data_IF_872925582948
#
_entry.id   IF_872925582948
#
_cell.length_a   1.000
_cell.length_b   1.000
_cell.length_c   1.000
_cell.angle_alpha   90.00
_cell.angle_beta   90.00
_cell.angle_gamma   90.00
#
_symmetry.space_group_name_H-M   'P 1'
#
loop_
_entity.id
_entity.type
_entity.pdbx_description
1 polymer ?
#
# COMPACT_ATOMS: atom_id res chain seq x y z
N UNK A 1 -20.42 7.29 11.26
CA UNK A 1 -19.18 8.39 12.36
C UNK A 1 -18.70 9.31 10.80
N UNK A 2 -17.66 8.53 9.88
CA UNK A 2 -16.96 9.01 8.92
C UNK A 2 -17.46 10.30 8.01
N UNK A 3 -19.06 9.81 7.93
CA UNK A 3 -19.95 11.27 7.02
C UNK A 3 -19.81 12.59 8.19
N UNK A 4 -19.75 12.46 9.38
CA UNK A 4 -20.09 13.65 10.12
C UNK A 4 -18.79 14.31 10.25
N UNK A 5 -17.48 13.34 10.14
CA UNK A 5 -16.94 14.11 10.22
C UNK A 5 -16.38 14.67 8.80
N UNK A 6 -16.74 14.43 7.99
CA UNK A 6 -16.68 14.99 6.37
C UNK A 6 -17.33 16.25 6.33
N UNK A 7 -18.82 16.24 6.71
CA UNK A 7 -19.63 17.70 7.11
C UNK A 7 -18.65 18.73 7.76
N UNK A 8 -18.16 18.57 8.74
CA UNK A 8 -17.60 18.92 10.08
C UNK A 8 -16.27 19.86 9.55
N UNK A 9 -15.28 19.06 8.66
CA UNK A 9 -14.23 19.26 7.75
C UNK A 9 -14.10 20.23 6.74
N UNK A 10 -15.83 20.37 6.16
CA UNK A 10 -16.48 21.11 5.53
C UNK A 10 -16.78 22.41 5.86
N UNK A 11 -17.45 22.33 6.54
CA UNK A 11 -18.08 23.23 7.80
C UNK A 11 -16.46 24.58 8.32
N UNK A 12 -15.61 23.53 8.50
CA UNK A 12 -14.30 24.39 9.40
C UNK A 12 -13.20 24.41 8.33
N UNK A 13 -13.35 24.51 7.13
CA UNK A 13 -12.12 24.75 6.27
C UNK A 13 -11.94 26.34 5.63
N UNK A 14 -13.22 26.72 5.86
CA UNK A 14 -12.81 28.11 5.91
C UNK A 14 -12.94 29.01 6.75
N UNK A 15 -13.54 28.53 8.44
CA UNK A 15 -13.22 29.23 9.16
C UNK A 15 -12.30 28.85 10.50
N UNK A 16 -12.06 27.90 10.32
CA UNK A 16 -10.69 27.46 11.38
C UNK A 16 -10.05 26.51 10.36
N UNK A 17 -9.29 26.62 9.64
CA UNK A 17 -8.49 25.76 9.08
C UNK A 17 -7.65 24.44 9.73
N UNK A 18 -7.37 24.74 11.08
CA UNK A 18 -6.43 24.36 11.83
C UNK A 18 -7.30 23.17 12.38
N UNK A 19 -8.78 23.31 12.83
CA UNK A 19 -9.36 22.24 13.10
C UNK A 19 -9.99 21.19 12.28
N UNK A 20 -10.06 22.19 11.23
CA UNK A 20 -10.37 21.26 9.61
C UNK A 20 -9.00 19.89 9.44
N UNK A 21 -7.95 20.25 9.63
CA UNK A 21 -6.62 19.54 9.73
C UNK A 21 -6.68 18.75 10.78
N UNK A 22 -7.19 19.00 12.20
CA UNK A 22 -7.10 18.33 13.62
C UNK A 22 -8.11 16.94 12.83
N UNK A 23 -9.58 17.40 12.18
CA UNK A 23 -10.33 16.58 12.12
C UNK A 23 -10.55 15.79 10.62
N UNK A 24 -9.61 16.58 10.02
CA UNK A 24 -8.85 15.25 8.97
C UNK A 24 -8.25 14.34 8.96
N UNK A 25 -7.47 14.77 10.18
CA UNK A 25 -6.00 13.62 11.08
C UNK A 25 -7.09 12.61 11.36
N UNK A 26 -8.15 12.94 12.32
CA UNK A 26 -8.99 12.43 13.25
C UNK A 26 -10.00 11.20 12.09
N UNK A 27 -10.37 11.75 11.46
CA UNK A 27 -11.18 10.91 10.27
C UNK A 27 -10.29 9.86 9.57
N UNK A 28 -9.07 10.27 9.55
CA UNK A 28 -8.30 9.46 8.72
C UNK A 28 -7.33 8.29 9.43
N UNK A 29 -7.02 8.49 10.86
CA UNK A 29 -6.96 7.36 11.66
C UNK A 29 -8.12 6.88 11.86
N UNK A 30 -9.70 6.90 11.94
CA UNK A 30 -10.56 6.18 12.39
C UNK A 30 -10.94 5.20 10.88
N UNK A 31 -10.50 5.88 9.61
CA UNK A 31 -10.98 5.00 8.46
C UNK A 31 -10.14 3.91 8.88
N UNK A 32 -8.31 4.15 8.66
CA UNK A 32 -7.44 3.38 8.57
C UNK A 32 -7.40 2.36 9.92
N UNK A 33 -7.68 2.51 10.81
CA UNK A 33 -8.04 1.80 11.95
C UNK A 33 -9.14 0.68 11.58
N UNK A 34 -10.32 0.79 11.55
CA UNK A 34 -11.38 0.87 11.13
C UNK A 34 -11.22 -0.27 10.11
N UNK A 35 -10.70 -0.67 8.96
CA UNK A 35 -10.74 -1.07 7.98
C UNK A 35 -9.36 -2.15 8.54
N UNK A 36 -8.73 -1.74 9.25
CA UNK A 36 -7.29 -2.77 9.59
C UNK A 36 -8.02 -3.81 10.58
N UNK A 37 -8.92 -3.07 11.07
CA UNK A 37 -9.68 -4.38 12.39
C UNK A 37 -10.48 -5.44 11.36
N UNK A 38 -11.23 -4.75 10.70
CA UNK A 38 -12.16 -5.35 9.86
C UNK A 38 -11.73 -6.40 9.39
N UNK A 39 -10.49 -6.60 8.76
CA UNK A 39 -10.02 -7.32 8.11
C UNK A 39 -9.25 -8.29 9.29
N UNK A 40 -8.76 -7.75 10.25
CA UNK A 40 -8.24 -8.45 11.40
C UNK A 40 -8.99 -9.64 11.92
N UNK A 41 -10.14 -9.02 11.95
CA UNK A 41 -11.38 -9.78 13.12
C UNK A 41 -11.86 -10.82 12.08
N UNK A 42 -12.38 -10.88 10.74
CA UNK A 42 -12.74 -11.35 10.06
C UNK A 42 -11.62 -12.47 9.69
N UNK A 43 -10.25 -12.66 10.03
CA UNK A 43 -9.21 -13.55 10.22
C UNK A 43 -8.86 -13.43 8.47
N UNK A 44 -8.80 -12.15 8.12
CA UNK A 44 -8.33 -12.47 6.69
C UNK A 44 -6.89 -11.94 6.33
N UNK A 45 -6.73 -10.78 7.28
CA UNK A 45 -4.95 -10.55 7.64
C UNK A 45 -4.00 -12.01 7.06
N UNK A 46 -4.47 -13.03 6.76
CA UNK A 46 -3.40 -14.14 6.25
C UNK A 46 -3.61 -14.34 4.64
N UNK A 47 -4.46 -13.48 4.33
CA UNK A 47 -4.52 -13.80 2.62
C UNK A 47 -3.79 -12.94 1.80
N UNK A 48 -3.10 -13.29 0.82
CA UNK A 48 -2.17 -12.40 0.15
C UNK A 48 -2.74 -11.14 -0.24
N UNK A 49 -4.22 -11.14 -0.97
CA UNK A 49 -4.90 -9.86 -1.29
C UNK A 49 -4.86 -8.88 0.35
N UNK A 50 -5.09 -9.27 1.40
CA UNK A 50 -5.78 -8.08 2.33
C UNK A 50 -4.28 -8.36 3.04
N UNK A 51 -3.58 -9.15 2.72
CA UNK A 51 -2.16 -9.22 4.13
C UNK A 51 -1.49 -7.71 3.87
N UNK A 52 -1.42 -7.37 2.63
CA UNK A 52 -0.36 -6.15 2.97
C UNK A 52 -1.57 -4.48 3.02
N UNK A 53 -2.69 -4.87 2.69
CA UNK A 53 -3.57 -3.74 3.02
C UNK A 53 -3.74 -3.62 4.70
N UNK A 54 -3.69 -4.94 5.29
CA UNK A 54 -3.89 -4.82 6.55
C UNK A 54 -2.22 -4.45 7.40
N UNK A 55 -1.70 -4.47 6.81
CA UNK A 55 -0.24 -3.71 7.38
C UNK A 55 0.07 -3.03 7.19
N UNK A 56 -0.58 -2.00 5.66
CA UNK A 56 -0.23 -0.88 5.17
C UNK A 56 -1.06 0.19 6.24
N UNK A 57 -2.54 -0.27 6.54
CA UNK A 57 -3.57 0.56 6.97
C UNK A 57 -3.29 0.53 9.02
N UNK A 58 -2.45 -0.45 9.23
CA UNK A 58 -2.41 -0.42 10.55
C UNK A 58 -1.23 0.55 11.11
N UNK A 59 0.02 -0.02 9.91
CA UNK A 59 1.49 0.88 9.98
C UNK A 59 0.73 2.35 9.94
N UNK A 60 0.07 3.05 8.74
CA UNK A 60 -0.03 4.18 8.60
C UNK A 60 -1.67 5.24 9.87
N UNK A 61 -2.07 4.15 10.28
CA UNK A 61 -2.86 5.04 11.46
C UNK A 61 -2.39 4.64 12.90
N UNK A 62 -1.22 4.06 13.18
CA UNK A 62 -0.33 4.11 13.93
C UNK A 62 0.64 5.76 13.69
N UNK A 63 1.68 5.52 12.83
CA UNK A 63 2.21 6.77 12.55
C UNK A 63 1.31 8.76 12.63
N UNK A 64 0.00 8.22 11.86
CA UNK A 64 -0.92 9.00 12.24
C UNK A 64 -1.32 9.42 13.78
N UNK A 65 -1.00 8.93 14.62
CA UNK A 65 -1.22 8.61 16.26
C UNK A 65 0.16 9.19 16.59
N UNK A 66 0.97 9.74 16.04
CA UNK A 66 2.26 9.94 16.60
C UNK A 66 2.72 9.27 16.74
N UNK A 67 3.23 7.63 16.70
CA UNK A 67 3.98 6.48 17.15
C UNK A 67 5.50 6.51 16.12
N UNK A 68 6.31 6.47 16.72
CA UNK A 68 7.24 5.68 15.79
C UNK A 68 6.71 4.69 15.13
N UNK A 69 7.21 4.16 13.74
CA UNK A 69 6.56 3.28 13.07
C UNK A 69 7.83 2.26 12.42
N UNK A 70 8.18 1.14 12.55
CA UNK A 70 9.17 0.13 11.94
C UNK A 70 8.72 -0.92 11.58
N UNK A 71 9.08 -1.21 10.56
CA UNK A 71 9.16 -2.44 9.76
C UNK A 71 10.12 -2.74 8.82
N UNK A 72 10.03 -4.12 8.57
CA UNK A 72 11.09 -4.69 7.82
C UNK A 72 11.09 -6.44 7.80
N UNK A 73 11.66 -7.02 6.69
CA UNK A 73 11.77 -8.37 6.71
C UNK A 73 13.24 -8.32 6.92
N UNK A 74 13.57 -10.00 7.03
CA UNK A 74 15.14 -10.48 7.71
C UNK A 74 16.00 -9.56 6.69
N UNK A 75 15.93 -9.52 4.96
CA UNK A 75 16.89 -8.57 4.62
C UNK A 75 16.38 -7.31 4.36
N UNK A 76 15.49 -6.79 4.88
CA UNK A 76 15.07 -5.33 4.52
C UNK A 76 14.71 -4.74 2.94
N UNK A 77 14.58 -6.17 2.18
CA UNK A 77 14.48 -5.99 0.95
C UNK A 77 13.30 -6.00 0.24
N UNK A 78 12.47 -7.38 0.35
CA UNK A 78 11.72 -7.59 -1.10
C UNK A 78 10.20 -7.19 -0.09
N UNK A 79 10.10 -7.78 0.79
CA UNK A 79 8.78 -7.64 1.65
C UNK A 79 8.89 -6.13 2.35
N UNK A 80 9.46 -5.52 3.17
CA UNK A 80 9.60 -4.59 3.08
C UNK A 80 9.14 -3.60 1.76
N UNK A 81 10.02 -3.86 0.98
CA UNK A 81 9.83 -2.31 -0.16
C UNK A 81 8.70 -2.61 -0.93
N UNK A 82 7.95 -4.27 -0.33
CA UNK A 82 6.61 -3.76 -1.05
C UNK A 82 5.73 -3.41 0.30
N UNK A 83 5.55 -3.44 1.39
CA UNK A 83 4.62 -2.58 2.21
C UNK A 83 5.01 -1.29 2.02
N UNK A 84 6.44 -0.45 1.58
CA UNK A 84 6.53 0.70 1.49
C UNK A 84 6.04 0.69 0.23
N UNK A 85 5.96 0.47 -0.84
CA UNK A 85 5.12 0.59 -2.26
C UNK A 85 3.93 0.89 -1.68
N UNK A 86 3.10 -0.20 -0.87
CA UNK A 86 1.81 0.18 -0.87
C UNK A 86 1.49 1.04 0.22
N UNK A 87 2.28 2.16 1.08
CA UNK A 87 2.46 3.07 1.98
C UNK A 87 2.54 4.61 0.95
N UNK A 88 3.45 3.97 -0.07
CA UNK A 88 3.23 5.68 -1.16
C UNK A 88 2.22 5.28 -1.90
N UNK A 89 1.63 4.54 -2.23
CA UNK A 89 0.47 3.86 -3.19
C UNK A 89 -1.40 4.75 -2.26
N UNK A 90 -1.01 4.78 -1.04
CA UNK A 90 -2.04 5.20 0.03
C UNK A 90 -1.85 6.62 0.23
N UNK A 91 -0.74 7.04 -0.01
CA UNK A 91 -0.35 8.65 0.50
C UNK A 91 -0.31 9.44 -0.81
N UNK A 92 -0.33 9.22 -2.06
CA UNK A 92 -0.48 9.47 -3.09
C UNK A 92 -1.76 9.90 -3.65
N UNK A 93 -2.46 8.15 -3.57
CA UNK A 93 -4.28 8.47 -3.29
C UNK A 93 -4.81 9.21 -2.28
N UNK A 94 -4.67 9.41 -1.19
CA UNK A 94 -4.80 10.36 -0.44
C UNK A 94 -4.57 11.83 -0.69
N UNK A 95 -3.38 12.36 -1.48
CA UNK A 95 -3.22 13.62 -1.82
C UNK A 95 -4.28 13.93 -2.87
N UNK A 96 -4.39 13.39 -4.07
CA UNK A 96 -5.11 13.18 -5.18
C UNK A 96 -6.84 13.37 -4.83
N UNK A 97 -7.03 12.60 -3.89
CA UNK A 97 -8.53 12.24 -3.81
C UNK A 97 -9.05 13.02 -2.08
N UNK A 98 -7.97 13.40 -1.32
CA UNK A 98 -8.32 13.81 0.00
C UNK A 98 -9.29 12.98 0.99
N UNK A 99 -8.53 11.56 0.64
CA UNK A 99 -9.12 10.29 1.02
C UNK A 99 -8.06 9.27 1.11
N UNK A 100 -8.00 8.47 2.62
CA UNK A 100 -7.58 7.28 2.21
C UNK A 100 -7.92 6.18 1.41
N UNK A 101 -7.75 5.05 0.57
CA UNK A 101 -8.35 4.35 -0.18
C UNK A 101 -8.89 3.59 0.42
N UNK A 102 -10.40 3.09 0.29
CA UNK A 102 -11.05 1.92 0.35
C UNK A 102 -11.09 0.79 -0.56
N UNK A 103 -10.15 -0.64 -0.18
CA UNK A 103 -9.95 -1.44 -1.04
C UNK A 103 -11.02 -2.06 -1.41
N UNK A 104 -12.29 -1.58 -0.55
CA UNK A 104 -13.97 -2.32 -1.13
C UNK A 104 -14.59 -1.87 -2.56
N UNK A 105 -13.92 -0.79 -2.50
CA UNK A 105 -14.85 0.41 -3.10
C UNK A 105 -13.70 0.10 -4.81
N UNK A 106 -14.89 -0.23 -6.19
CA UNK A 106 -14.67 -0.30 -7.25
C UNK A 106 -13.68 0.52 -7.93
N UNK A 107 -14.47 2.10 -7.67
CA UNK A 107 -13.26 3.33 -8.05
C UNK A 107 -12.07 3.36 -7.44
N UNK A 108 -11.84 2.81 -6.26
CA UNK A 108 -10.90 3.07 -5.39
C UNK A 108 -9.46 2.09 -5.91
N UNK A 109 -10.03 0.75 -6.34
CA UNK A 109 -9.45 -0.13 -6.98
C UNK A 109 -8.63 0.04 -7.91
N UNK A 110 -9.80 0.87 -8.71
CA UNK A 110 -8.99 1.26 -10.22
C UNK A 110 -8.09 2.09 -10.31
N UNK A 111 -8.17 3.07 -9.21
CA UNK A 111 -7.20 4.42 -8.87
C UNK A 111 -6.02 3.72 -8.41
N UNK A 112 -5.98 2.41 -7.50
CA UNK A 112 -4.46 2.07 -7.19
C UNK A 112 -4.59 1.38 -7.94
N UNK A 113 -4.63 1.01 -8.98
CA UNK A 113 -4.32 -0.40 -10.03
C UNK A 113 -3.38 0.69 -10.87
N UNK A 114 -3.95 2.00 -11.26
CA UNK A 114 -3.00 3.07 -12.30
C UNK A 114 -1.70 3.68 -11.44
N UNK A 115 -2.08 3.61 -9.94
CA UNK A 115 -0.79 4.44 -9.46
C UNK A 115 0.12 3.16 -8.82
N UNK A 116 -0.44 1.81 -9.12
CA UNK A 116 0.96 1.14 -8.39
C UNK A 116 1.97 0.80 -9.50
N UNK A 117 1.64 0.45 -11.48
CA UNK A 117 2.94 0.11 -11.24
C UNK A 117 3.93 1.12 -11.30
N UNK A 118 3.72 2.38 -11.72
CA UNK A 118 4.55 3.93 -11.15
C UNK A 118 5.02 3.81 -9.97
N UNK A 119 4.63 3.49 -8.91
CA UNK A 119 5.18 3.52 -7.59
C UNK A 119 6.35 2.04 -7.46
N UNK A 120 5.73 1.37 -7.77
CA UNK A 120 6.80 -0.08 -8.05
C UNK A 120 7.99 -0.08 -8.86
N UNK A 121 7.48 0.96 -10.15
CA UNK A 121 8.76 1.31 -11.16
C UNK A 121 9.80 1.85 -10.10
N UNK A 122 9.09 3.08 -9.39
CA UNK A 122 10.29 4.15 -8.68
C UNK A 122 10.69 4.33 -7.41
N UNK A 123 10.21 3.01 -7.22
CA UNK A 123 10.27 2.80 -5.58
C UNK A 123 11.59 2.27 -5.19
N UNK A 124 12.30 2.98 -3.90
CA UNK A 124 13.72 3.20 -3.29
C UNK A 124 14.06 1.88 -3.40
N UNK A 125 12.97 1.03 -2.69
CA UNK A 125 13.68 -0.97 -2.56
C UNK A 125 14.52 -1.39 -3.54
N UNK A 126 14.04 -1.17 -5.38
CA UNK A 126 14.41 -1.16 -6.54
C UNK A 126 16.00 -0.82 -6.35
N UNK A 127 16.71 0.58 -6.13
CA UNK A 127 17.57 0.54 -6.29
C UNK A 127 18.62 0.34 -5.17
N UNK A 128 17.85 0.18 -3.66
CA UNK A 128 18.49 -0.97 -2.83
C UNK A 128 18.85 -2.26 -3.13
N UNK A 129 18.19 -3.00 -3.73
CA UNK A 129 18.26 -4.43 -3.85
C UNK A 129 19.41 -4.44 -5.32
N UNK A 130 19.36 -3.15 -6.32
CA UNK A 130 20.44 -3.26 -7.13
C UNK A 130 22.06 -3.04 -6.53
N UNK A 131 21.80 -2.25 -5.70
CA UNK A 131 23.02 -1.58 -4.95
C UNK A 131 23.28 -3.01 -4.52
N UNK A 132 23.01 -3.54 -3.96
CA UNK A 132 23.15 -5.14 -2.79
C UNK A 132 23.58 -5.76 -3.65
N UNK A 133 22.90 -6.42 -4.45
CA UNK A 133 22.92 -7.23 -5.45
C UNK A 133 22.86 -7.27 -7.11
N UNK A 134 23.83 -6.99 -7.72
CA UNK A 134 23.48 -6.24 -9.24
C UNK A 134 22.92 -6.89 -9.89
N UNK A 135 21.89 -6.31 -11.09
CA UNK A 135 21.07 -7.37 -11.33
C UNK A 135 19.93 -7.50 -11.03
N UNK A 136 19.57 -7.82 -9.72
CA UNK A 136 18.48 -8.25 -8.80
C UNK A 136 17.29 -6.98 -8.60
N UNK A 137 17.14 -6.63 -9.30
CA UNK A 137 16.48 -5.62 -8.95
C UNK A 137 15.00 -5.69 -8.37
N UNK A 138 15.03 -6.66 -7.96
CA UNK A 138 13.42 -7.11 -7.62
C UNK A 138 12.85 -7.48 -8.82
N UNK A 139 11.70 -8.36 -9.04
CA UNK A 139 10.72 -8.48 -10.02
C UNK A 139 10.75 -7.00 -11.28
N UNK A 140 10.99 -7.14 -12.17
CA UNK A 140 11.57 -6.10 -13.22
C UNK A 140 10.19 -6.20 -13.88
N UNK A 141 8.81 -4.92 -13.49
CA UNK A 141 7.65 -4.81 -14.38
C UNK A 141 8.17 -4.78 -15.87
N UNK A 142 9.01 -4.18 -16.05
CA UNK A 142 9.06 -4.00 -17.21
C UNK A 142 9.57 -4.43 -18.55
N UNK A 143 10.42 -6.05 -18.17
CA UNK A 143 10.98 -6.82 -18.68
C UNK A 143 10.00 -8.03 -18.44
N UNK A 144 9.12 -7.82 -18.04
CA UNK A 144 8.23 -9.53 -18.09
C UNK A 144 6.70 -8.88 -18.98
N UNK A 145 6.61 -9.40 -20.51
CA UNK A 145 5.63 -9.51 -20.95
C UNK A 145 4.20 -9.46 -20.21
N UNK A 146 3.93 -10.78 -19.44
CA UNK A 146 2.81 -10.71 -18.77
C UNK A 146 2.73 -9.34 -18.11
N UNK A 147 3.49 -8.77 -17.37
CA UNK A 147 3.30 -7.90 -16.65
C UNK A 147 3.17 -5.89 -17.43
N UNK A 148 3.64 -5.88 -18.20
CA UNK A 148 2.98 -5.03 -19.28
C UNK A 148 1.57 -5.08 -19.28
N UNK A 149 0.51 -6.32 -19.43
CA UNK A 149 -0.64 -5.99 -19.11
C UNK A 149 -1.60 -6.21 -17.90
N UNK A 150 -0.86 -6.34 -16.84
CA UNK A 150 -1.29 -6.37 -15.39
C UNK A 150 -2.21 -5.06 -15.18
N UNK A 151 -2.37 -4.46 -16.04
CA UNK A 151 -3.78 -3.63 -15.83
C UNK A 151 -5.05 -4.04 -15.63
N UNK A 152 -5.26 -5.35 -16.04
CA UNK A 152 -6.62 -6.02 -15.78
C UNK A 152 -6.75 -7.60 -15.26
N UNK A 153 -5.25 -7.80 -14.76
CA UNK A 153 -5.85 -9.51 -14.34
C UNK A 153 -5.08 -10.02 -12.96
N UNK A 154 -4.88 -8.96 -11.81
CA UNK A 154 -3.84 -9.36 -10.73
C UNK A 154 -3.32 -7.90 -9.68
N UNK A 155 -3.58 -7.24 -8.91
CA UNK A 155 -3.18 -6.44 -8.33
C UNK A 155 -1.33 -6.75 -8.30
N UNK A 156 -0.56 -5.74 -8.58
CA UNK A 156 0.76 -5.97 -9.25
C UNK A 156 1.75 -6.84 -7.70
N UNK A 157 1.20 -6.78 -6.82
CA UNK A 157 1.20 -7.17 -5.61
C UNK A 157 0.71 -8.79 -5.57
N UNK A 158 0.02 -9.31 -6.02
CA UNK A 158 -0.48 -10.92 -6.41
C UNK A 158 0.64 -11.28 -7.42
N UNK A 159 0.98 -10.79 -8.26
CA UNK A 159 1.92 -11.14 -9.53
C UNK A 159 3.36 -10.99 -8.67
N UNK A 160 3.66 -10.17 -8.18
CA UNK A 160 5.13 -10.40 -7.47
C UNK A 160 4.77 -11.10 -6.21
N UNK A 161 3.88 -11.62 -5.85
CA UNK A 161 3.75 -12.71 -4.40
C UNK A 161 3.48 -13.94 -5.39
N UNK A 162 3.61 -14.29 -6.25
CA UNK A 162 3.87 -15.50 -7.18
C UNK A 162 5.31 -16.14 -7.10
N UNK A 163 5.31 -14.77 -8.28
CA UNK A 163 6.70 -14.90 -8.99
C UNK A 163 8.09 -15.05 -7.83
N UNK A 164 8.24 -14.25 -6.69
CA UNK A 164 9.13 -14.18 -6.02
C UNK A 164 9.45 -15.71 -5.69
N UNK A 165 8.34 -16.82 -5.48
CA UNK A 165 8.78 -18.24 -4.89
C UNK A 165 9.24 -18.89 -6.14
N UNK A 166 9.19 -18.19 -7.29
CA UNK A 166 9.58 -18.93 -8.98
C UNK A 166 11.51 -18.67 -8.82
N UNK A 167 12.05 -17.68 -8.15
CA UNK A 167 12.97 -17.54 -8.15
C UNK A 167 14.32 -18.43 -7.74
N UNK A 168 13.63 -19.22 -6.54
CA UNK A 168 14.38 -20.18 -6.26
C UNK A 168 13.42 -21.50 -6.57
N UNK A 169 13.15 -22.17 -6.98
CA UNK A 169 13.37 -23.15 -7.93
C UNK A 169 14.20 -23.87 -8.40
N UNK A 170 15.28 -24.40 -8.00
CA UNK A 170 16.43 -24.77 -8.13
C UNK A 170 15.85 -26.23 -9.55
N UNK A 171 15.97 -25.67 -10.64
CA UNK A 171 15.44 -27.12 -11.90
C UNK A 171 16.80 -27.67 -11.37
N UNK A 172 16.71 -29.02 -11.03
CA UNK A 172 17.27 -29.68 -10.38
C UNK A 172 18.23 -30.37 -11.70
N UNK A 173 19.38 -29.16 -12.23
CA UNK A 173 20.11 -30.16 -12.94
C UNK A 173 20.79 -30.88 -12.29
N UNK A 174 19.95 -32.57 -12.76
CA UNK A 174 20.27 -33.59 -13.18
C UNK A 174 20.33 -34.11 -14.44
#
# INVERSE_FOLDING_TARGET
>A
LLSKYNESITFEKSRNPLLAKWLEKQRDILQLYSDAMEIYNKKQHFSWHNKMVFQTNFLLANYLMGRTVDFFCKSAEDRTGRINNKIEEALIFKTLTGAFPSYDKPRDKRIIAHLAPKVHYGGVSRETNDANNPGARGLQIADDPDLKHAGSLGTIDDIMGKFAKRVYSPKKLY
#
